data_IF_323079353268
#
_entry.id   IF_323079353268
#
_cell.length_a   1.000
_cell.length_b   1.000
_cell.length_c   1.000
_cell.angle_alpha   90.00
_cell.angle_beta   90.00
_cell.angle_gamma   90.00
#
_symmetry.space_group_name_H-M   'P 1'
#
loop_
_entity.id
_entity.type
_entity.pdbx_description
1 polymer ?
#
# COMPACT_ATOMS: atom_id res chain seq x y z
N UNK A 1 27.19 -45.32 -18.46
CA UNK A 1 27.48 -44.94 -17.22
C UNK A 1 27.74 -43.59 -17.71
N UNK A 2 28.05 -42.40 -18.60
CA UNK A 2 28.31 -40.82 -18.83
C UNK A 2 26.75 -40.50 -18.05
N UNK A 3 25.37 -40.88 -18.62
CA UNK A 3 24.34 -40.27 -18.46
C UNK A 3 24.27 -40.89 -17.21
N UNK A 4 24.25 -41.72 -16.55
CA UNK A 4 23.80 -42.10 -15.07
C UNK A 4 24.11 -41.04 -14.42
N UNK A 5 25.78 -40.81 -14.27
CA UNK A 5 26.63 -39.66 -13.25
C UNK A 5 25.84 -38.10 -13.71
N UNK A 6 25.51 -38.01 -15.01
CA UNK A 6 24.91 -36.50 -14.81
C UNK A 6 23.84 -36.40 -14.31
N UNK A 7 22.73 -37.64 -14.43
CA UNK A 7 21.45 -37.37 -13.92
C UNK A 7 21.51 -36.78 -11.89
N UNK A 8 22.43 -37.98 -11.35
CA UNK A 8 22.53 -37.51 -9.93
C UNK A 8 23.30 -36.18 -9.59
N UNK A 9 23.65 -35.27 -10.98
CA UNK A 9 24.38 -34.04 -10.35
C UNK A 9 23.25 -32.97 -10.96
N UNK A 10 22.00 -33.40 -10.94
CA UNK A 10 21.19 -32.71 -11.44
C UNK A 10 20.36 -32.19 -10.12
N UNK A 11 19.96 -33.08 -9.07
CA UNK A 11 19.15 -32.31 -8.21
C UNK A 11 20.73 -31.37 -6.93
N UNK A 12 21.35 -31.66 -7.26
CA UNK A 12 22.18 -31.14 -6.47
C UNK A 12 22.99 -29.57 -7.02
N UNK A 13 22.19 -29.60 -8.42
CA UNK A 13 22.63 -28.58 -9.53
C UNK A 13 21.55 -27.63 -8.66
N UNK A 14 20.57 -27.88 -8.71
CA UNK A 14 19.22 -27.05 -8.60
C UNK A 14 19.43 -26.80 -7.17
N UNK A 15 19.66 -27.28 -5.89
CA UNK A 15 19.73 -27.03 -4.96
C UNK A 15 20.89 -25.86 -4.35
N UNK A 16 21.72 -26.28 -4.90
CA UNK A 16 23.13 -25.29 -5.19
C UNK A 16 22.45 -23.85 -5.59
N UNK A 17 21.84 -24.04 -6.63
CA UNK A 17 20.98 -23.20 -7.57
C UNK A 17 19.70 -21.83 -6.44
N UNK A 18 19.29 -22.86 -5.95
CA UNK A 18 18.16 -22.62 -4.71
C UNK A 18 19.04 -21.60 -3.57
N UNK A 19 20.04 -22.45 -3.37
CA UNK A 19 20.32 -21.49 -2.18
C UNK A 19 21.46 -20.48 -2.20
N UNK A 20 21.91 -20.02 -3.69
CA UNK A 20 22.29 -19.21 -4.42
C UNK A 20 21.34 -18.22 -4.33
N UNK A 21 20.40 -18.26 -5.19
CA UNK A 21 19.53 -17.18 -5.21
C UNK A 21 18.86 -17.05 -4.04
N UNK A 22 18.04 -17.45 -3.01
CA UNK A 22 18.04 -17.21 -1.86
C UNK A 22 19.17 -16.10 -0.69
N UNK A 23 20.36 -16.48 -1.11
CA UNK A 23 21.61 -15.50 -0.36
C UNK A 23 21.76 -14.17 -0.93
N UNK A 24 21.52 -14.38 -2.49
CA UNK A 24 21.01 -13.17 -3.46
C UNK A 24 20.20 -12.33 -3.12
N UNK A 25 19.38 -12.70 -3.03
CA UNK A 25 17.29 -12.15 -2.33
C UNK A 25 17.77 -11.53 -1.15
N UNK A 26 18.22 -12.11 -0.08
CA UNK A 26 18.42 -11.93 1.23
C UNK A 26 19.54 -10.87 1.55
N UNK A 27 20.49 -10.45 0.44
CA UNK A 27 21.02 -9.40 0.73
C UNK A 27 20.42 -7.98 -0.24
N UNK A 28 19.30 -8.35 -1.24
CA UNK A 28 19.32 -7.19 -2.08
C UNK A 28 17.72 -6.95 -1.52
N UNK A 29 17.19 -7.39 -1.14
CA UNK A 29 15.27 -7.37 -0.29
C UNK A 29 14.79 -6.93 -1.34
N UNK A 30 14.91 -7.51 -2.89
CA UNK A 30 13.95 -6.82 -4.10
C UNK A 30 12.80 -7.76 -3.81
N UNK A 31 12.35 -8.98 -3.75
CA UNK A 31 11.59 -9.95 -3.63
C UNK A 31 11.52 -10.54 -4.67
N UNK A 32 12.53 -10.98 -5.54
CA UNK A 32 13.08 -10.76 -6.83
C UNK A 32 13.01 -12.91 -7.28
N UNK A 33 14.42 -12.60 -6.37
CA UNK A 33 14.84 -13.71 -6.85
C UNK A 33 14.69 -15.00 -5.62
N UNK A 34 13.85 -14.45 -4.78
CA UNK A 34 13.23 -15.77 -3.73
C UNK A 34 12.32 -16.58 -4.71
N UNK A 35 11.27 -16.50 -5.79
CA UNK A 35 10.14 -17.19 -7.07
C UNK A 35 11.20 -17.88 -7.61
N UNK A 36 12.55 -17.51 -7.90
CA UNK A 36 13.51 -18.34 -8.70
C UNK A 36 14.56 -19.57 -7.46
N UNK A 37 14.44 -19.30 -6.60
CA UNK A 37 14.72 -19.92 -5.68
C UNK A 37 13.59 -21.06 -4.87
N UNK A 38 12.70 -20.74 -5.12
CA UNK A 38 11.40 -21.81 -5.00
C UNK A 38 11.07 -22.64 -5.88
N UNK A 39 11.55 -21.83 -7.54
CA UNK A 39 11.27 -22.64 -8.27
C UNK A 39 12.31 -23.53 -8.73
N UNK A 40 14.09 -23.66 -8.65
CA UNK A 40 14.84 -24.51 -8.39
C UNK A 40 14.77 -25.31 -7.49
N UNK A 41 14.05 -25.30 -6.24
CA UNK A 41 13.66 -26.34 -5.51
C UNK A 41 12.72 -27.19 -5.62
N UNK A 42 11.59 -27.01 -6.20
CA UNK A 42 10.11 -27.56 -6.64
C UNK A 42 11.05 -28.44 -8.06
N UNK A 43 11.94 -28.13 -8.60
CA UNK A 43 12.69 -28.59 -9.89
C UNK A 43 14.08 -30.11 -9.00
N UNK A 44 13.63 -29.65 -8.23
CA UNK A 44 14.48 -31.06 -7.36
C UNK A 44 13.71 -32.52 -7.86
N UNK A 45 12.69 -32.11 -7.60
CA UNK A 45 11.43 -33.63 -7.92
C UNK A 45 11.36 -34.38 -9.13
N UNK A 46 11.39 -33.43 -10.68
CA UNK A 46 11.31 -34.26 -11.60
C UNK A 46 12.41 -34.53 -11.53
N UNK A 47 14.26 -33.52 -11.38
CA UNK A 47 15.37 -34.01 -11.46
C UNK A 47 15.75 -35.46 -10.55
N UNK A 48 14.83 -35.52 -9.32
CA UNK A 48 14.93 -37.03 -8.79
C UNK A 48 14.20 -38.17 -9.57
N UNK A 49 13.21 -37.43 -10.24
CA UNK A 49 12.41 -38.91 -11.33
C UNK A 49 13.16 -39.07 -12.60
N UNK A 50 14.41 -38.48 -12.47
CA UNK A 50 15.17 -38.33 -14.10
C UNK A 50 14.65 -38.12 -15.24
N UNK A 51 13.75 -36.88 -15.00
CA UNK A 51 13.68 -36.24 -15.83
C UNK A 51 14.56 -36.11 -17.22
N UNK A 52 14.36 -35.08 -18.34
CA UNK A 52 15.72 -34.88 -18.87
C UNK A 52 15.69 -33.02 -18.52
N UNK A 53 16.44 -32.38 -18.88
CA UNK A 53 17.02 -31.16 -19.23
C UNK A 53 15.83 -30.12 -19.34
N UNK A 54 15.77 -30.33 -20.60
CA UNK A 54 14.24 -29.59 -20.91
C UNK A 54 13.19 -29.45 -20.00
N UNK A 55 12.44 -30.96 -19.44
CA UNK A 55 11.50 -31.21 -18.18
C UNK A 55 12.18 -29.88 -17.10
N UNK A 56 12.81 -30.35 -16.66
CA UNK A 56 13.39 -30.06 -15.37
C UNK A 56 13.22 -28.19 -15.85
N UNK A 57 13.89 -27.15 -16.72
CA UNK A 57 14.17 -26.28 -17.39
C UNK A 57 12.29 -25.75 -17.21
N UNK A 58 11.65 -26.80 -18.14
CA UNK A 58 10.17 -26.11 -17.96
C UNK A 58 9.63 -25.49 -16.86
N UNK A 59 9.92 -26.41 -15.90
CA UNK A 59 9.25 -26.77 -14.37
C UNK A 59 10.30 -25.39 -13.68
N UNK A 60 11.05 -25.39 -13.72
CA UNK A 60 11.16 -24.57 -13.18
C UNK A 60 11.18 -22.64 -13.22
N UNK A 61 10.91 -22.56 -14.84
CA UNK A 61 10.23 -21.62 -15.35
C UNK A 61 9.04 -21.31 -15.23
N UNK A 62 8.35 -22.32 -15.07
CA UNK A 62 6.73 -22.25 -15.26
C UNK A 62 6.53 -22.26 -13.51
N UNK A 63 6.86 -22.71 -12.78
CA UNK A 63 7.01 -23.06 -11.16
C UNK A 63 7.33 -21.17 -10.83
N UNK A 64 8.42 -20.83 -11.33
CA UNK A 64 8.97 -19.57 -11.04
C UNK A 64 8.09 -18.50 -11.53
N UNK A 65 7.39 -18.76 -12.27
CA UNK A 65 6.73 -17.27 -13.05
C UNK A 65 4.96 -17.19 -12.50
N UNK A 66 4.57 -18.63 -11.84
CA UNK A 66 3.50 -19.26 -11.58
C UNK A 66 3.62 -18.42 -10.08
N UNK A 67 4.91 -18.35 -8.89
CA UNK A 67 4.75 -17.98 -8.25
C UNK A 67 4.81 -16.11 -7.87
N UNK A 68 5.32 -15.78 -9.47
CA UNK A 68 5.68 -14.40 -9.74
C UNK A 68 4.44 -13.68 -9.29
N UNK A 69 3.58 -14.33 -10.15
CA UNK A 69 2.25 -14.04 -10.49
C UNK A 69 1.61 -13.90 -9.80
N UNK A 70 1.62 -15.19 -8.87
CA UNK A 70 0.38 -15.64 -7.45
C UNK A 70 0.96 -14.37 -6.36
N UNK A 71 1.66 -13.51 -6.80
CA UNK A 71 2.08 -12.85 -5.94
C UNK A 71 1.43 -11.67 -5.95
N UNK A 72 1.07 -11.21 -7.09
CA UNK A 72 0.33 -9.75 -7.22
C UNK A 72 -1.40 -9.90 -6.66
N UNK A 73 -1.94 -10.61 -6.66
CA UNK A 73 -3.24 -11.28 -5.78
C UNK A 73 -3.20 -11.29 -4.11
N UNK A 74 -2.08 -12.02 -3.85
CA UNK A 74 -1.97 -12.56 -2.59
C UNK A 74 -1.35 -11.07 -2.09
N UNK A 75 -0.59 -9.70 -2.66
CA UNK A 75 -0.08 -9.01 -1.57
C UNK A 75 -1.54 -7.60 -1.93
N UNK A 76 -1.83 -7.51 -3.22
CA UNK A 76 -3.20 -6.83 -3.28
C UNK A 76 -3.99 -7.41 -1.72
N UNK A 77 -4.42 -8.76 -1.63
CA UNK A 77 -5.34 -8.92 -0.68
C UNK A 77 -4.85 -9.09 0.64
N UNK A 78 -3.51 -8.78 0.59
CA UNK A 78 -2.67 -8.65 2.64
C UNK A 78 -2.39 -7.34 2.53
N UNK A 79 -1.96 -6.69 1.71
CA UNK A 79 -1.86 -4.71 1.69
C UNK A 79 -2.64 -4.38 1.31
N UNK A 80 -4.12 -5.26 1.10
CA UNK A 80 -5.70 -4.43 1.15
C UNK A 80 -5.59 -4.24 2.59
N UNK A 81 -4.17 -3.29 3.42
CA UNK A 81 -4.80 -2.23 4.56
C UNK A 81 -6.01 -2.10 4.23
N UNK A 82 -7.46 -2.17 4.75
CA UNK A 82 -8.49 -1.01 4.90
C UNK A 82 -8.13 -0.06 4.98
N UNK A 83 -8.03 1.45 4.15
CA UNK A 83 -7.48 2.48 4.83
C UNK A 83 -8.23 2.65 6.72
N UNK A 84 -7.63 2.56 7.25
CA UNK A 84 -8.00 2.47 8.23
C UNK A 84 -7.74 3.42 8.40
N UNK A 85 -8.97 4.42 8.91
CA UNK A 85 -9.31 5.96 9.35
C UNK A 85 -7.77 5.95 10.30
N UNK A 86 -6.56 6.65 10.13
CA UNK A 86 -5.79 7.16 11.11
C UNK A 86 -6.60 7.79 11.82
N UNK A 87 -6.04 8.03 12.87
CA UNK A 87 -7.00 9.39 13.37
C UNK A 87 -6.92 10.45 13.55
N UNK A 88 -6.31 11.00 12.47
CA UNK A 88 -6.67 12.25 12.11
C UNK A 88 -8.29 12.20 10.91
N UNK A 89 -8.17 10.88 10.97
CA UNK A 89 -9.59 11.08 9.70
C UNK A 89 -11.34 11.14 10.59
N UNK A 90 -10.46 10.72 12.11
CA UNK A 90 -12.27 11.42 13.07
C UNK A 90 -12.30 13.03 12.75
N UNK A 91 -11.42 13.52 12.24
CA UNK A 91 -12.10 15.22 12.13
C UNK A 91 -12.76 15.53 10.91
N UNK A 92 -12.35 14.31 9.75
CA UNK A 92 -13.30 14.61 9.23
C UNK A 92 -14.85 14.66 9.18
N UNK A 93 -15.95 15.46 8.72
CA UNK A 93 -17.11 15.40 8.79
C UNK A 93 -17.12 16.43 10.41
N UNK A 94 -16.39 16.45 10.87
CA UNK A 94 -16.30 17.65 12.12
C UNK A 94 -16.77 19.16 11.99
N UNK A 95 -17.04 19.38 12.67
CA UNK A 95 -17.44 21.21 12.74
C UNK A 95 -15.88 21.78 13.60
N UNK A 96 -15.15 22.81 12.97
CA UNK A 96 -13.84 23.07 13.21
C UNK A 96 -14.34 24.68 13.24
N UNK A 97 -13.31 25.69 14.16
CA UNK A 97 -13.68 27.07 14.15
C UNK A 97 -11.81 27.66 13.33
N UNK A 98 -12.36 28.76 12.52
CA UNK A 98 -11.47 29.24 11.66
C UNK A 98 -10.45 30.01 12.80
N UNK A 99 -8.97 29.75 13.24
CA UNK A 99 -8.41 30.37 13.95
C UNK A 99 -7.32 31.83 13.36
N UNK A 100 -6.95 31.28 11.92
CA UNK A 100 -6.56 32.84 11.39
C UNK A 100 -7.07 32.15 9.56
N UNK A 101 -7.21 33.53 9.14
CA UNK A 101 -7.80 33.50 7.84
C UNK A 101 -7.47 32.73 6.78
N UNK A 102 -8.28 31.94 6.14
CA UNK A 102 -8.15 31.14 5.21
C UNK A 102 -8.41 31.57 4.01
N UNK A 103 -7.08 32.03 3.66
CA UNK A 103 -6.47 32.78 1.95
C UNK A 103 -6.14 31.25 0.95
N UNK A 104 -6.73 30.78 -0.09
CA UNK A 104 -5.95 30.00 -0.62
C UNK A 104 -4.29 30.32 -1.31
N UNK A 105 -4.80 31.32 -2.09
CA UNK A 105 -3.47 32.10 -2.78
C UNK A 105 -2.30 32.69 -2.27
N UNK A 106 -2.73 32.95 -0.30
CA UNK A 106 -1.49 33.35 0.11
C UNK A 106 -1.33 32.25 0.63
N UNK A 107 -1.85 31.12 0.75
CA UNK A 107 -1.62 29.63 1.17
C UNK A 107 -1.55 29.26 3.01
N UNK A 108 -2.46 30.62 2.88
CA UNK A 108 -2.34 30.68 4.77
C UNK A 108 -3.67 30.20 5.09
N UNK A 109 -3.96 29.67 6.58
CA UNK A 109 -5.31 29.22 7.06
C UNK A 109 -5.02 28.00 8.12
N UNK A 110 -5.55 28.34 9.21
CA UNK A 110 -5.50 27.77 10.45
C UNK A 110 -6.62 26.90 10.77
N UNK A 111 -7.26 25.99 11.32
CA UNK A 111 -8.35 25.71 12.05
C UNK A 111 -8.36 24.97 13.25
N UNK A 112 -9.15 24.99 14.57
CA UNK A 112 -9.53 24.11 15.41
C UNK A 112 -10.25 23.34 15.39
N UNK A 113 -9.84 21.91 15.38
CA UNK A 113 -11.01 20.76 15.27
C UNK A 113 -10.55 19.48 16.20
N UNK A 114 -11.66 19.60 17.21
CA UNK A 114 -11.43 18.97 18.53
C UNK A 114 -10.47 19.37 19.51
N UNK A 115 -10.15 20.91 19.71
CA UNK A 115 -8.64 21.07 20.19
C UNK A 115 -7.61 21.03 19.99
N UNK A 116 -7.41 20.51 18.45
CA UNK A 116 -6.11 20.59 17.66
C UNK A 116 -6.13 21.55 16.92
N UNK A 117 -5.26 22.52 16.47
CA UNK A 117 -4.71 23.13 15.59
C UNK A 117 -4.17 23.04 14.34
N UNK A 118 -5.06 23.23 13.09
CA UNK A 118 -4.46 22.30 12.18
C UNK A 118 -4.58 23.13 10.53
N UNK A 119 -3.71 23.42 9.92
CA UNK A 119 -3.91 23.75 8.30
C UNK A 119 -5.02 24.06 7.37
N UNK A 120 -5.55 24.69 7.03
CA UNK A 120 -6.85 24.66 6.35
C UNK A 120 -6.44 24.82 5.04
N UNK A 121 -7.42 25.04 3.83
CA UNK A 121 -7.88 25.43 2.82
C UNK A 121 -9.25 25.35 2.70
N UNK A 122 -9.59 26.33 1.94
CA UNK A 122 -11.38 26.38 1.55
C UNK A 122 -11.40 25.55 0.21
N UNK A 123 -12.28 24.66 0.47
CA UNK A 123 -12.87 24.03 -0.95
C UNK A 123 -12.83 24.55 -2.26
N UNK A 124 -13.90 26.07 -2.34
CA UNK A 124 -13.94 26.59 -3.33
C UNK A 124 -13.35 27.95 -3.62
N UNK A 125 -12.12 27.95 -2.96
CA UNK A 125 -11.03 29.04 -2.98
C UNK A 125 -11.86 29.95 -2.42
N UNK A 126 -12.94 30.19 -1.36
CA UNK A 126 -13.37 31.72 -0.60
C UNK A 126 -12.30 31.33 0.54
N UNK A 127 -12.14 32.81 0.37
CA UNK A 127 -11.85 33.66 1.74
C UNK A 127 -12.63 33.35 3.07
N UNK A 128 -12.42 32.88 3.84
CA UNK A 128 -12.63 32.40 5.29
C UNK A 128 -12.53 33.17 6.68
N UNK A 129 -12.56 34.22 6.47
CA UNK A 129 -12.64 34.80 8.31
C UNK A 129 -12.08 33.96 9.58
N UNK A 130 -11.07 34.47 10.17
CA UNK A 130 -10.74 33.97 11.66
C UNK A 130 -12.42 33.72 12.42
N UNK A 131 -12.61 32.98 13.33
CA UNK A 131 -13.62 32.83 14.35
C UNK A 131 -15.17 31.98 13.22
N UNK A 132 -14.99 32.08 11.96
CA UNK A 132 -15.80 31.51 11.13
C UNK A 132 -16.05 29.92 11.30
N UNK A 133 -17.36 29.19 11.69
CA UNK A 133 -17.53 27.67 12.08
C UNK A 133 -17.22 27.26 10.52
N UNK A 134 -16.47 26.02 10.56
CA UNK A 134 -16.39 25.60 9.12
C UNK A 134 -16.30 23.94 9.37
N UNK A 135 -16.90 23.39 8.18
CA UNK A 135 -17.08 21.75 8.15
C UNK A 135 -15.87 21.31 7.21
N UNK A 136 -15.64 20.21 7.74
CA UNK A 136 -13.94 19.40 7.21
C UNK A 136 -14.52 18.21 6.70
N UNK A 137 -14.57 18.30 4.96
CA UNK A 137 -14.62 17.51 4.46
C UNK A 137 -13.95 16.53 4.08
N UNK A 138 -12.20 16.96 3.88
CA UNK A 138 -11.18 16.26 3.45
C UNK A 138 -10.07 16.10 4.49
N UNK A 139 -9.38 15.16 4.39
CA UNK A 139 -7.79 15.59 4.36
C UNK A 139 -6.64 15.17 2.92
N UNK A 140 -6.11 16.24 2.61
CA UNK A 140 -5.27 16.57 1.43
C UNK A 140 -3.66 16.79 2.24
N UNK A 141 -3.06 16.15 2.36
CA UNK A 141 -1.37 15.59 2.99
C UNK A 141 -1.46 16.38 4.51
N UNK A 142 -1.29 17.11 4.77
CA UNK A 142 -1.97 17.91 5.87
C UNK A 142 -2.79 19.00 6.26
N UNK A 143 -3.10 19.21 4.92
CA UNK A 143 -3.94 20.52 5.25
C UNK A 143 -5.56 19.85 5.46
N UNK A 144 -6.21 21.01 6.28
CA UNK A 144 -7.90 19.72 6.09
C UNK A 144 -8.35 20.95 4.86
N UNK A 145 -9.28 20.42 4.01
CA UNK A 145 -10.45 20.65 3.32
C UNK A 145 -11.48 20.89 3.96
N UNK A 146 -12.03 22.67 4.31
CA UNK A 146 -12.89 23.03 4.53
C UNK A 146 -14.00 23.69 4.15
N UNK A 147 -15.37 23.82 4.07
CA UNK A 147 -16.12 24.63 3.67
C UNK A 147 -16.98 25.21 4.95
N UNK A 148 -17.51 26.49 4.75
CA UNK A 148 -18.61 27.51 5.31
C UNK A 148 -19.31 26.40 6.18
N UNK A 149 -19.92 26.33 7.39
CA UNK A 149 -21.02 25.67 7.65
C UNK A 149 -22.25 26.59 7.76
N UNK A 150 -22.67 27.01 6.73
CA UNK A 150 -24.22 27.50 6.79
C UNK A 150 -25.61 26.98 8.04
N UNK A 151 -24.85 27.88 8.65
CA UNK A 151 -26.19 27.64 9.77
C UNK A 151 -27.69 27.90 9.39
N UNK A 152 -28.04 26.58 8.84
CA UNK A 152 -29.64 26.63 8.29
C UNK A 152 -30.40 26.90 9.63
N UNK A 153 -31.16 28.01 10.14
CA UNK A 153 -32.26 28.74 11.24
C UNK A 153 -33.07 27.37 10.64
N UNK A 154 -33.44 26.28 11.75
CA UNK A 154 -34.05 25.37 11.67
C UNK A 154 -34.82 25.45 13.24
N UNK A 155 -33.92 25.94 14.23
CA UNK A 155 -35.03 25.75 15.83
C UNK A 155 -35.12 26.51 16.54
N UNK A 156 -36.02 27.52 15.80
CA UNK A 156 -36.94 28.74 16.09
C UNK A 156 -38.19 28.46 15.83
N UNK A 157 -39.20 27.54 15.92
CA UNK A 157 -40.42 27.34 15.36
C UNK A 157 -41.19 26.00 16.43
N UNK A 158 -40.64 25.87 17.37
CA UNK A 158 -40.69 24.79 18.20
C UNK A 158 -41.70 24.98 19.64
N UNK A 159 -41.58 26.18 20.17
CA UNK A 159 -41.99 27.21 21.36
C UNK A 159 -43.35 28.07 20.85
N UNK A 160 -44.63 27.95 20.03
CA UNK A 160 -45.26 28.66 19.79
C UNK A 160 -46.97 27.22 20.18
#
# INVERSE_FOLDING_TARGET
MRTVLSQELYPVFWLMLGITLAIIEATTVQLVAIWFSLGAVVTIIPALMGAPMWVQLFVFVAVSALAMLGTRPFVKRFLSVKQERTNADRVIGQTGVVLEEIDNDKAQGRVSVMGLDWSARSVDNTDIQAGTKVSILAIEGVKLIVQIKKTSDKEVLKEE
#
